data_IF_280578212359
#
_entry.id   IF_280578212359
#
_cell.length_a   1.000
_cell.length_b   1.000
_cell.length_c   1.000
_cell.angle_alpha   90.00
_cell.angle_beta   90.00
_cell.angle_gamma   90.00
#
_symmetry.space_group_name_H-M   'P 1'
#
loop_
_entity.id
_entity.type
_entity.pdbx_description
1 polymer ?
#
# COMPACT_ATOMS: atom_id res chain seq x y z
N UNK A 1 17.68 1.95 -3.36
CA UNK A 1 16.79 1.01 -3.82
C UNK A 1 15.83 1.70 -4.60
N UNK A 2 15.39 0.90 -5.66
CA UNK A 2 14.87 1.75 -6.43
C UNK A 2 13.10 0.95 -6.49
N UNK A 3 12.24 1.70 -7.01
CA UNK A 3 10.73 1.70 -6.50
C UNK A 3 9.85 0.64 -7.32
N UNK A 4 10.71 0.28 -8.09
CA UNK A 4 10.93 -1.07 -8.79
C UNK A 4 10.82 -2.69 -7.74
N UNK A 5 12.05 -2.25 -6.61
CA UNK A 5 12.20 -3.88 -5.66
C UNK A 5 11.68 -3.50 -4.77
N UNK A 6 10.59 -2.14 -4.05
CA UNK A 6 9.59 -1.80 -2.99
C UNK A 6 8.67 -2.16 -3.34
N UNK A 7 8.28 -2.40 -4.78
CA UNK A 7 7.04 -2.29 -5.36
C UNK A 7 7.01 -4.93 -5.40
N UNK A 8 8.24 -4.90 -5.87
CA UNK A 8 8.10 -6.65 -6.00
C UNK A 8 8.48 -6.86 -4.47
N UNK A 9 9.09 -6.54 -3.58
CA UNK A 9 8.97 -6.66 -2.22
C UNK A 9 7.78 -6.68 -1.51
N UNK A 10 7.18 -5.79 -2.12
CA UNK A 10 5.53 -5.65 -1.68
C UNK A 10 4.47 -6.95 -1.67
N UNK A 11 4.48 -7.17 -3.44
CA UNK A 11 4.23 -8.17 -3.38
C UNK A 11 4.33 -9.56 -3.42
N UNK A 12 5.56 -9.91 -3.06
CA UNK A 12 5.94 -10.85 -2.48
C UNK A 12 5.69 -11.09 -1.12
N UNK A 13 5.43 -10.01 -0.54
CA UNK A 13 4.89 -9.83 1.16
C UNK A 13 3.98 -10.12 1.10
N UNK A 14 2.76 -9.58 0.49
CA UNK A 14 1.39 -9.66 0.37
C UNK A 14 0.79 -10.84 0.30
N UNK A 15 1.61 -11.47 -0.74
CA UNK A 15 1.19 -13.06 -1.63
C UNK A 15 1.74 -14.23 -0.42
N UNK A 16 3.12 -13.34 0.14
CA UNK A 16 2.97 -14.71 1.84
C UNK A 16 2.45 -14.59 2.79
N UNK A 17 1.20 -13.58 2.80
CA UNK A 17 0.31 -13.37 3.77
C UNK A 17 -0.97 -14.43 3.03
N UNK A 18 -0.78 -14.66 1.92
CA UNK A 18 -2.06 -15.23 1.05
C UNK A 18 -2.72 -14.31 0.58
N UNK A 19 -2.30 -13.28 0.96
CA UNK A 19 -3.20 -12.05 0.48
C UNK A 19 -3.06 -11.76 -1.46
N UNK A 20 -3.39 -10.66 -1.75
CA UNK A 20 -3.14 -10.06 -3.33
C UNK A 20 -3.32 -8.71 -3.27
N UNK A 21 -2.23 -8.20 -4.23
CA UNK A 21 -1.89 -7.20 -4.15
C UNK A 21 -2.23 -6.33 -5.64
N UNK A 22 -2.94 -5.70 -5.93
CA UNK A 22 -3.73 -5.69 -7.60
C UNK A 22 -3.11 -4.16 -7.78
N UNK A 23 -2.22 -4.16 -9.46
CA UNK A 23 -2.21 -2.46 -9.75
C UNK A 23 -3.54 -2.36 -10.12
N UNK A 24 -3.05 -1.13 -9.52
CA UNK A 24 -4.91 0.31 -9.14
C UNK A 24 -4.35 1.17 -10.59
N UNK A 25 -5.21 1.49 -11.72
CA UNK A 25 -5.21 2.13 -12.25
C UNK A 25 -6.58 2.74 -12.54
N UNK A 26 -6.87 4.10 -13.13
CA UNK A 26 -7.98 4.52 -13.02
C UNK A 26 -8.17 5.57 -14.17
N UNK A 27 -8.10 5.27 -15.33
CA UNK A 27 -8.28 6.01 -16.54
C UNK A 27 -9.10 7.46 -15.94
N UNK A 28 -9.53 7.88 -16.01
CA UNK A 28 -10.42 9.30 -15.41
C UNK A 28 -10.48 9.73 -14.71
N UNK A 29 -9.55 9.19 -13.61
CA UNK A 29 -9.04 9.59 -12.46
C UNK A 29 -7.07 9.59 -11.78
N UNK A 30 -7.02 10.80 -11.91
CA UNK A 30 -5.17 10.79 -11.72
C UNK A 30 -4.90 11.09 -10.46
N UNK A 31 -3.90 10.31 -9.83
CA UNK A 31 -2.98 10.37 -8.18
C UNK A 31 -3.71 9.45 -7.57
N UNK A 32 -4.45 8.07 -8.10
CA UNK A 32 -4.93 7.08 -7.20
C UNK A 32 -3.43 6.10 -6.95
N UNK A 33 -3.50 5.33 -5.46
CA UNK A 33 -3.04 4.49 -5.32
C UNK A 33 -1.96 3.62 -6.25
N UNK A 34 -1.14 2.96 -5.81
CA UNK A 34 -0.28 2.32 -7.34
C UNK A 34 -0.60 0.76 -6.79
N UNK A 35 -1.17 0.27 -6.07
CA UNK A 35 -1.98 -0.84 -5.51
C UNK A 35 -2.81 -0.75 -4.64
N UNK A 36 -3.84 -1.84 -4.79
CA UNK A 36 -5.09 -1.83 -3.98
C UNK A 36 -4.58 -3.88 -3.61
N UNK A 37 -4.71 -3.68 -2.65
CA UNK A 37 -4.00 -4.97 -1.66
C UNK A 37 -5.02 -5.40 -0.79
N UNK A 38 -5.71 -6.71 -1.07
CA UNK A 38 -6.77 -6.96 -0.36
C UNK A 38 -5.91 -8.60 0.75
N UNK A 39 -6.12 -8.80 1.96
CA UNK A 39 -5.83 -9.49 2.86
C UNK A 39 -6.58 -10.67 3.15
N UNK A 40 -6.48 -12.05 4.18
CA UNK A 40 -7.29 -12.72 4.14
C UNK A 40 -8.30 -12.43 5.22
N UNK A 41 -7.99 -11.59 6.10
CA UNK A 41 -8.26 -11.32 7.37
C UNK A 41 -9.91 -10.11 6.82
N UNK A 42 -10.17 -10.14 5.29
CA UNK A 42 -11.26 -8.86 5.13
C UNK A 42 -10.60 -7.70 4.89
N UNK A 43 -9.41 -7.47 5.01
CA UNK A 43 -8.70 -5.31 4.87
C UNK A 43 -8.60 -5.43 3.47
N UNK A 44 -9.21 -4.15 2.95
CA UNK A 44 -8.71 -3.58 1.88
C UNK A 44 -7.50 -2.37 2.30
N UNK A 45 -6.60 -2.26 1.35
CA UNK A 45 -5.52 -1.34 1.33
C UNK A 45 -5.54 -0.98 0.29
N UNK A 46 -5.45 0.62 0.33
CA UNK A 46 -4.78 1.38 -0.34
C UNK A 46 -3.11 1.56 -0.64
N UNK A 47 -1.98 1.00 -1.51
CA UNK A 47 -1.04 1.45 -0.97
C UNK A 47 -0.34 2.73 -2.04
N UNK A 48 0.23 3.11 -1.79
CA UNK A 48 1.27 4.23 -2.54
C UNK A 48 2.77 3.60 -2.20
N UNK A 49 3.57 3.59 -3.33
CA UNK A 49 5.09 2.97 -3.06
C UNK A 49 5.66 4.23 -3.71
N UNK A 50 6.79 4.44 -3.23
CA UNK A 50 7.77 5.34 -3.07
C UNK A 50 9.13 4.98 -2.75
N UNK A 51 10.25 5.75 -3.44
CA UNK A 51 11.73 5.17 -3.47
C UNK A 51 12.18 5.94 -2.26
N UNK A 52 13.14 5.78 -1.12
CA UNK A 52 13.07 5.88 0.24
C UNK A 52 13.84 7.53 0.01
N UNK A 53 14.60 7.80 -0.76
CA UNK A 53 15.38 9.28 -1.12
C UNK A 53 14.61 9.92 -2.22
N UNK A 54 14.26 11.15 -2.08
CA UNK A 54 13.44 12.03 -2.81
C UNK A 54 11.70 11.40 -3.29
N UNK A 55 11.83 10.71 -2.96
CA UNK A 55 9.93 10.33 -3.44
C UNK A 55 9.34 11.34 -2.03
N UNK A 56 8.21 11.72 -3.21
CA UNK A 56 7.20 12.59 -2.76
C UNK A 56 6.14 12.56 -3.45
N UNK A 57 5.08 12.50 -2.42
CA UNK A 57 3.61 12.58 -3.22
C UNK A 57 3.28 13.73 -4.01
N UNK A 58 2.66 13.39 -5.31
CA UNK A 58 2.67 14.42 -6.48
C UNK A 58 1.19 14.83 -5.46
N UNK A 59 0.57 16.29 -6.04
CA UNK A 59 -0.50 17.15 -5.35
C UNK A 59 -1.91 16.11 -5.31
N UNK A 60 -2.06 15.58 -6.87
CA UNK A 60 -3.02 14.48 -6.99
C UNK A 60 -3.23 13.22 -5.95
N UNK A 61 -1.90 12.75 -5.58
CA UNK A 61 -2.03 11.39 -5.00
C UNK A 61 -2.15 12.06 -3.54
N UNK A 62 -1.74 13.32 -2.90
CA UNK A 62 -2.09 13.67 -1.60
C UNK A 62 -3.34 13.61 -1.35
N UNK A 63 -3.97 14.40 -2.62
CA UNK A 63 -5.67 14.68 -2.25
C UNK A 63 -6.05 13.15 -2.38
N UNK A 64 -5.38 12.21 -3.30
CA UNK A 64 -6.42 11.25 -3.05
C UNK A 64 -6.05 10.12 -2.12
N UNK A 65 -5.40 10.39 -1.00
CA UNK A 65 -4.71 9.88 0.31
C UNK A 65 -5.58 10.75 1.09
N UNK A 66 -5.80 11.73 1.27
CA UNK A 66 -6.79 12.49 1.88
C UNK A 66 -8.10 12.11 2.19
N UNK A 67 -8.74 11.97 0.89
CA UNK A 67 -10.34 11.21 -0.16
C UNK A 67 -10.21 9.89 1.23
N UNK A 68 -9.69 9.30 0.46
CA UNK A 68 -9.34 7.85 0.78
C UNK A 68 -9.26 7.73 2.87
N UNK A 69 -8.44 8.49 3.50
CA UNK A 69 -8.54 8.63 4.76
C UNK A 69 -9.52 9.29 5.36
N UNK A 70 -10.31 10.37 5.00
CA UNK A 70 -11.74 10.61 5.20
C UNK A 70 -13.03 10.03 5.12
N UNK A 71 -12.81 8.90 3.93
CA UNK A 71 -13.70 8.09 4.23
C UNK A 71 -13.33 6.61 4.92
N UNK A 72 -12.49 7.00 5.92
CA UNK A 72 -12.40 6.17 6.98
C UNK A 72 -11.59 4.27 6.02
N UNK A 73 -11.37 4.53 4.97
CA UNK A 73 -10.71 3.39 3.61
C UNK A 73 -9.30 3.24 4.65
N UNK A 74 -8.97 2.27 4.27
CA UNK A 74 -7.32 1.86 4.75
C UNK A 74 -6.19 2.33 3.53
N UNK A 75 -5.27 3.28 3.63
CA UNK A 75 -3.65 3.51 3.21
C UNK A 75 -2.52 3.44 3.86
N UNK A 76 -1.93 3.05 2.86
CA UNK A 76 -0.53 3.03 3.22
C UNK A 76 0.37 3.67 2.63
N UNK A 77 1.42 4.59 2.76
CA UNK A 77 2.66 4.87 2.15
C UNK A 77 4.16 4.29 2.33
N UNK A 78 4.54 3.89 1.59
CA UNK A 78 5.81 2.72 2.18
C UNK A 78 6.67 3.09 0.84
N UNK A 79 8.09 3.08 1.70
CA UNK A 79 9.28 3.48 1.32
C UNK A 79 10.33 2.58 0.89
N UNK A 80 10.57 1.89 2.16
CA UNK A 80 11.20 0.73 1.78
C UNK A 80 10.74 -0.45 2.22
N UNK A 81 11.64 -1.94 2.72
CA UNK A 81 11.52 -2.60 3.14
C UNK A 81 11.34 -3.06 4.61
N UNK A 82 11.86 -2.48 5.21
CA UNK A 82 11.44 -2.10 7.09
C UNK A 82 10.30 -1.61 6.62
N UNK A 83 9.87 -0.43 6.14
CA UNK A 83 8.12 -0.37 6.46
C UNK A 83 7.21 -1.14 5.85
N UNK A 84 7.71 -1.97 4.78
CA UNK A 84 6.59 -3.03 4.04
C UNK A 84 6.28 -4.07 5.68
N UNK A 85 8.03 -4.59 5.95
CA UNK A 85 7.73 -5.50 7.37
C UNK A 85 7.02 -5.06 8.62
N UNK A 86 7.31 -3.83 8.82
CA UNK A 86 6.57 -3.89 9.83
C UNK A 86 4.73 -3.39 9.68
N UNK A 87 4.28 -3.18 8.46
CA UNK A 87 3.35 -3.07 8.14
C UNK A 87 2.51 -4.97 8.01
N UNK A 88 3.26 -5.14 7.69
CA UNK A 88 2.80 -6.91 7.73
C UNK A 88 2.89 -7.71 9.06
N UNK A 89 3.99 -7.08 9.64
CA UNK A 89 3.64 -7.59 11.19
C UNK A 89 2.55 -6.84 12.03
N UNK A 90 1.91 -5.24 11.69
CA UNK A 90 1.01 -5.18 12.29
C UNK A 90 0.13 -5.76 11.60
N UNK A 91 -0.19 -6.40 10.63
CA UNK A 91 -1.44 -7.03 10.35
C UNK A 91 -1.50 -8.19 10.72
N UNK A 92 -0.16 -9.12 10.49
CA UNK A 92 -0.02 -10.27 11.73
C UNK A 92 -0.98 -10.22 12.98
N UNK A 93 -0.65 -9.28 13.99
CA UNK A 93 -0.66 -9.27 14.90
C UNK A 93 -2.61 -8.70 14.95
N UNK A 94 -3.41 -7.96 14.54
CA UNK A 94 -4.63 -7.66 13.96
C UNK A 94 -5.38 -8.96 13.56
N UNK A 95 -5.05 -10.00 12.76
CA UNK A 95 -5.07 -11.19 12.34
C UNK A 95 -5.49 -12.67 13.67
N UNK A 96 -4.25 -12.23 14.59
CA UNK A 96 -4.58 -12.65 15.51
C UNK A 96 -5.65 -12.58 16.61
N UNK A 97 -6.03 -11.73 16.50
CA UNK A 97 -7.02 -11.10 17.85
C UNK A 97 -7.98 -10.90 17.19
N UNK A 98 -8.46 -10.77 15.87
CA UNK A 98 -10.28 -10.63 15.06
C UNK A 98 -9.97 -11.98 14.24
#
# INVERSE_FOLDING_TARGET
MRESEIENYLIWSVETLGGRAWKFKSPNQRGVSDRIVCLPNGETWFVELKRPKGGRLAPLQAIFRDEVVRLQQRYALLTNKKEIDEWTHEYRIRSLIG
#
